data_IF_540783086359
#
_entry.id   IF_540783086359
#
_cell.length_a   1.000
_cell.length_b   1.000
_cell.length_c   1.000
_cell.angle_alpha   90.00
_cell.angle_beta   90.00
_cell.angle_gamma   90.00
#
_symmetry.space_group_name_H-M   'P 1'
#
loop_
_entity.id
_entity.type
_entity.pdbx_description
1 polymer ?
#
# COMPACT_ATOMS: atom_id res chain seq x y z
N UNK A 1 -32.53 51.85 64.41
CA UNK A 1 -33.01 50.61 64.33
C UNK A 1 -33.79 50.75 63.24
N UNK A 2 -33.69 49.43 62.61
CA UNK A 2 -35.19 49.13 61.68
C UNK A 2 -35.65 49.71 60.71
N UNK A 3 -35.31 49.35 58.89
CA UNK A 3 -35.56 48.44 58.16
C UNK A 3 -35.17 48.67 56.76
N UNK A 4 -34.07 47.56 56.51
CA UNK A 4 -34.32 47.24 55.17
C UNK A 4 -35.43 47.08 54.23
N UNK A 5 -34.97 47.23 52.86
CA UNK A 5 -35.55 47.03 51.98
C UNK A 5 -35.12 46.89 50.65
N UNK A 6 -34.12 45.48 50.59
CA UNK A 6 -34.45 44.82 49.26
C UNK A 6 -34.58 45.26 48.18
N UNK A 7 -34.01 44.91 47.07
CA UNK A 7 -33.54 45.75 45.42
C UNK A 7 -32.74 44.27 44.73
N UNK A 8 -33.66 43.88 43.67
CA UNK A 8 -33.24 42.97 42.85
C UNK A 8 -32.89 41.64 42.80
N UNK A 9 -33.81 40.44 42.79
CA UNK A 9 -33.68 39.27 42.26
C UNK A 9 -33.38 39.59 40.85
N UNK A 10 -32.33 38.82 40.37
CA UNK A 10 -32.38 38.04 39.00
C UNK A 10 -31.05 36.74 39.06
N UNK A 11 -31.75 35.49 39.61
CA UNK A 11 -31.05 34.59 39.37
C UNK A 11 -31.53 33.36 37.52
N UNK A 12 -30.41 33.72 37.47
CA UNK A 12 -30.23 32.82 36.14
C UNK A 12 -29.11 32.67 35.91
N UNK A 13 -28.30 31.80 36.42
CA UNK A 13 -27.04 31.08 36.11
C UNK A 13 -27.85 29.24 36.47
N UNK A 14 -27.99 28.86 35.37
CA UNK A 14 -28.41 27.47 34.82
C UNK A 14 -26.98 26.45 35.93
N UNK A 15 -27.75 25.22 35.74
CA UNK A 15 -26.34 24.59 36.52
C UNK A 15 -25.84 23.67 35.41
N UNK A 16 -24.13 24.16 35.73
CA UNK A 16 -23.49 22.94 34.86
C UNK A 16 -23.53 21.73 35.58
N UNK A 17 -24.63 21.27 35.12
CA UNK A 17 -24.36 19.22 35.33
C UNK A 17 -22.66 19.25 34.97
N UNK A 18 -22.00 18.49 35.50
CA UNK A 18 -20.77 18.09 35.16
C UNK A 18 -20.93 16.45 34.36
N UNK A 19 -21.02 17.38 32.76
CA UNK A 19 -20.87 16.01 32.11
C UNK A 19 -19.31 16.01 31.54
N UNK A 20 -18.82 14.76 32.37
CA UNK A 20 -17.40 14.48 32.42
C UNK A 20 -17.52 13.85 30.87
N UNK A 21 -17.16 14.34 30.03
CA UNK A 21 -17.26 14.34 28.22
C UNK A 21 -15.79 13.06 28.93
N UNK A 22 -15.86 11.96 28.87
CA UNK A 22 -15.37 10.85 28.69
C UNK A 22 -15.08 11.01 26.57
N UNK A 23 -13.77 12.03 26.54
CA UNK A 23 -13.33 12.28 25.45
C UNK A 23 -12.83 11.08 25.40
N UNK A 24 -13.11 9.72 24.51
CA UNK A 24 -12.35 8.98 23.96
C UNK A 24 -11.37 10.04 23.82
N UNK A 25 -10.02 9.57 23.97
CA UNK A 25 -8.79 9.89 23.96
C UNK A 25 -8.45 9.04 22.39
N UNK A 26 -8.51 9.68 21.07
CA UNK A 26 -8.43 9.21 19.85
C UNK A 26 -7.17 8.86 20.20
N UNK A 27 -6.10 7.53 20.43
CA UNK A 27 -5.23 7.36 19.88
C UNK A 27 -4.80 7.78 19.11
N UNK A 28 -4.64 8.49 18.40
CA UNK A 28 -4.70 8.82 17.04
C UNK A 28 -3.64 8.03 16.23
N UNK A 29 -4.09 6.98 15.70
CA UNK A 29 -3.42 5.87 15.14
C UNK A 29 -3.14 7.06 13.53
N UNK A 30 -1.76 7.39 13.51
CA UNK A 30 -1.39 8.08 12.56
C UNK A 30 -1.75 6.97 11.15
N UNK A 31 -2.33 7.93 10.28
CA UNK A 31 -2.55 7.51 8.87
C UNK A 31 -0.77 6.97 8.19
N UNK A 32 -0.70 5.86 7.76
CA UNK A 32 0.50 5.65 7.09
C UNK A 32 -0.20 6.16 5.26
N UNK A 33 1.15 6.41 4.97
CA UNK A 33 1.40 6.96 3.36
C UNK A 33 0.47 5.83 2.35
N UNK A 34 -0.04 4.84 2.52
CA UNK A 34 -0.48 4.13 2.11
C UNK A 34 -1.92 4.60 1.88
N UNK A 35 -2.43 4.96 3.29
CA UNK A 35 -3.76 4.98 3.86
C UNK A 35 -3.96 6.48 2.97
N UNK A 36 -3.11 7.46 3.31
CA UNK A 36 -3.56 8.22 2.98
C UNK A 36 -3.59 8.98 1.63
N UNK A 37 -2.63 7.91 0.90
CA UNK A 37 -3.19 7.82 -1.13
C UNK A 37 -4.35 7.31 -1.07
N UNK A 38 -4.73 6.47 -0.74
CA UNK A 38 -5.54 5.52 -1.03
C UNK A 38 -6.97 6.49 -0.49
N UNK A 39 -7.14 6.80 0.82
CA UNK A 39 -8.16 8.06 1.29
C UNK A 39 -8.08 9.02 -0.23
N UNK A 40 -7.46 9.79 -0.54
CA UNK A 40 -7.12 10.66 -1.53
C UNK A 40 -7.87 10.30 -2.58
N UNK A 41 -7.45 9.06 -3.27
CA UNK A 41 -8.33 8.36 -4.56
C UNK A 41 -9.54 8.00 -4.46
N UNK A 42 -10.06 7.69 -3.34
CA UNK A 42 -11.62 7.67 -3.02
C UNK A 42 -12.56 8.81 -2.90
N UNK A 43 -11.92 10.12 -2.03
CA UNK A 43 -12.28 11.16 -2.37
C UNK A 43 -12.51 11.55 -3.63
N UNK A 44 -11.32 11.66 -4.81
CA UNK A 44 -11.57 11.59 -6.05
C UNK A 44 -12.29 10.84 -6.66
N UNK A 45 -13.14 9.72 -6.14
CA UNK A 45 -14.20 8.72 -6.66
C UNK A 45 -15.28 8.66 -5.89
N UNK A 46 -16.08 9.42 -5.49
CA UNK A 46 -17.08 9.27 -4.50
C UNK A 46 -18.06 7.66 -4.87
N UNK A 47 -18.18 7.62 -5.69
CA UNK A 47 -19.33 6.75 -6.14
C UNK A 47 -18.33 5.19 -6.58
N UNK A 48 -17.32 4.83 -6.03
CA UNK A 48 -16.33 3.75 -6.22
C UNK A 48 -16.96 2.64 -6.03
N UNK A 49 -18.18 2.64 -4.93
CA UNK A 49 -18.84 1.69 -4.24
C UNK A 49 -19.89 1.09 -4.99
N UNK A 50 -20.50 2.10 -6.23
CA UNK A 50 -22.02 1.37 -6.80
C UNK A 50 -21.56 0.62 -7.57
N UNK A 51 -21.08 0.04 -8.19
CA UNK A 51 -20.61 -1.01 -9.43
C UNK A 51 -19.47 -1.24 -9.80
N UNK A 52 -18.85 -2.36 -10.53
CA UNK A 52 -17.96 -2.38 -10.97
C UNK A 52 -17.03 -1.87 -11.84
N UNK A 53 -17.51 -1.28 -12.91
CA UNK A 53 -18.10 0.41 -13.55
C UNK A 53 -16.90 1.25 -12.70
N UNK A 54 -17.50 2.03 -11.60
CA UNK A 54 -16.90 2.67 -10.62
C UNK A 54 -15.66 2.50 -9.86
N UNK A 55 -15.38 1.21 -9.70
CA UNK A 55 -14.17 0.69 -8.90
C UNK A 55 -13.57 0.58 -9.77
N UNK A 56 -13.23 -0.08 -11.26
CA UNK A 56 -12.38 0.65 -12.78
C UNK A 56 -11.64 2.10 -12.50
N UNK A 57 -12.87 2.68 -12.64
CA UNK A 57 -12.33 3.82 -12.51
C UNK A 57 -11.13 4.25 -10.94
N UNK A 58 -11.51 4.08 -9.83
CA UNK A 58 -10.71 3.92 -8.80
C UNK A 58 -9.21 2.92 -8.97
N UNK A 59 -9.41 2.35 -9.74
CA UNK A 59 -8.48 1.66 -10.01
C UNK A 59 -7.40 2.13 -11.16
N UNK A 60 -7.88 2.51 -12.34
CA UNK A 60 -7.58 3.55 -13.09
C UNK A 60 -6.73 4.61 -12.53
N UNK A 61 -7.24 5.24 -11.64
CA UNK A 61 -7.24 6.59 -10.67
C UNK A 61 -5.96 6.25 -10.01
N UNK A 62 -6.05 4.91 -9.15
CA UNK A 62 -4.44 4.58 -8.15
C UNK A 62 -3.49 4.85 -9.11
N UNK A 63 -3.55 3.99 -10.26
CA UNK A 63 -2.39 3.03 -11.31
C UNK A 63 -1.69 4.55 -11.56
N UNK A 64 -2.98 5.12 -12.34
CA UNK A 64 -2.31 6.58 -13.20
C UNK A 64 -1.80 7.34 -12.27
N UNK A 65 -2.40 7.76 -10.64
CA UNK A 65 -1.37 8.48 -9.54
C UNK A 65 -0.48 7.71 -9.41
N UNK A 66 -0.20 6.53 -8.95
CA UNK A 66 1.63 5.63 -8.97
C UNK A 66 2.25 5.72 -10.25
N UNK A 67 1.80 5.67 -11.37
CA UNK A 67 2.74 5.67 -12.75
C UNK A 67 3.57 6.90 -13.20
N UNK A 68 2.38 8.20 -12.60
CA UNK A 68 3.27 9.39 -12.56
C UNK A 68 4.35 9.53 -11.19
N UNK A 69 5.01 8.81 -10.62
CA UNK A 69 6.58 8.41 -9.99
C UNK A 69 7.38 7.46 -10.49
N UNK A 70 6.71 7.03 -11.80
CA UNK A 70 7.69 6.15 -12.39
C UNK A 70 9.28 7.14 -12.05
N UNK A 71 10.04 6.19 -11.65
CA UNK A 71 11.49 7.00 -11.42
C UNK A 71 11.77 7.09 -10.26
N UNK A 72 10.92 7.82 -9.28
CA UNK A 72 11.35 8.19 -8.03
C UNK A 72 10.85 6.56 -7.01
N UNK A 73 10.99 7.17 -6.00
CA UNK A 73 10.78 5.93 -4.70
C UNK A 73 9.27 6.42 -4.43
N UNK A 74 8.61 5.07 -3.92
CA UNK A 74 7.73 5.15 -3.69
C UNK A 74 6.86 5.20 -2.21
N UNK A 75 6.65 6.48 -2.13
CA UNK A 75 6.54 7.15 -0.66
C UNK A 75 5.06 6.22 0.01
N UNK A 76 4.63 5.05 -0.56
CA UNK A 76 3.28 4.89 0.20
C UNK A 76 3.53 3.14 0.53
N UNK A 77 5.27 3.21 0.14
CA UNK A 77 6.11 2.09 1.08
C UNK A 77 6.70 1.96 1.81
N UNK A 78 6.66 3.31 2.18
CA UNK A 78 7.59 3.56 3.73
C UNK A 78 6.79 3.02 5.00
N UNK A 79 7.33 2.32 5.54
CA UNK A 79 6.78 1.78 6.90
C UNK A 79 6.21 0.40 6.80
N UNK A 80 6.13 0.14 5.45
CA UNK A 80 5.49 -1.09 5.22
C UNK A 80 6.28 -2.05 5.42
N UNK A 81 5.78 -3.40 6.18
CA UNK A 81 6.76 -5.06 6.08
C UNK A 81 5.98 -5.97 5.10
N UNK A 82 7.20 -6.22 4.46
CA UNK A 82 6.77 -7.26 3.47
C UNK A 82 7.57 -8.42 3.93
N UNK A 83 7.26 -9.65 3.41
CA UNK A 83 7.46 -11.23 3.62
C UNK A 83 8.10 -11.40 2.23
N UNK A 84 9.17 -11.95 2.73
CA UNK A 84 10.20 -12.79 1.66
C UNK A 84 9.42 -13.88 1.10
N UNK A 85 8.97 -14.10 -0.08
CA UNK A 85 7.90 -15.06 -0.33
C UNK A 85 8.77 -16.28 -0.68
N UNK A 86 9.58 -15.66 -2.07
CA UNK A 86 10.11 -16.70 -3.29
C UNK A 86 11.13 -15.77 -3.92
N UNK A 87 12.18 -16.47 -4.48
CA UNK A 87 13.43 -16.10 -6.05
C UNK A 87 13.31 -17.28 -6.17
N UNK A 88 13.82 -16.76 -7.92
CA UNK A 88 14.19 -17.79 -9.18
C UNK A 88 15.15 -16.92 -9.95
N UNK A 89 15.73 -18.19 -9.97
CA UNK A 89 17.29 -18.24 -11.42
C UNK A 89 17.56 -17.74 -12.20
N UNK A 90 17.66 -16.38 -13.03
CA UNK A 90 17.38 -16.30 -14.26
C UNK A 90 18.75 -17.38 -14.69
N UNK A 91 18.69 -18.06 -14.99
CA UNK A 91 19.30 -19.06 -15.82
C UNK A 91 20.00 -18.64 -17.34
N UNK A 92 21.01 -18.69 -18.31
CA UNK A 92 21.38 -18.47 -19.21
C UNK A 92 20.69 -19.49 -20.04
N UNK A 93 20.00 -18.72 -21.20
CA UNK A 93 19.23 -19.61 -22.25
C UNK A 93 20.12 -19.95 -23.63
N UNK A 94 20.62 -18.92 -24.33
CA UNK A 94 21.22 -18.83 -25.36
C UNK A 94 22.84 -18.64 -24.93
N UNK A 95 23.69 -18.77 -26.02
CA UNK A 95 24.87 -18.30 -26.47
C UNK A 95 25.73 -16.70 -26.42
N UNK A 96 24.50 -16.32 -26.55
CA UNK A 96 24.35 -15.02 -26.81
C UNK A 96 24.12 -13.70 -25.93
N UNK A 97 24.67 -12.68 -26.02
CA UNK A 97 24.51 -11.89 -25.28
C UNK A 97 22.86 -10.83 -25.42
N UNK A 98 22.74 -11.04 -26.39
CA UNK A 98 21.22 -10.30 -26.27
C UNK A 98 19.72 -10.33 -26.28
N UNK A 99 19.63 -11.65 -25.35
CA UNK A 99 18.16 -11.61 -24.68
C UNK A 99 18.30 -10.69 -23.55
N UNK A 100 17.58 -9.99 -22.65
CA UNK A 100 17.26 -9.40 -21.44
C UNK A 100 17.03 -10.55 -19.83
N UNK A 101 16.63 -12.01 -20.36
CA UNK A 101 17.26 -13.14 -19.92
C UNK A 101 18.45 -13.49 -20.04
N UNK A 102 19.29 -12.96 -20.83
CA UNK A 102 21.28 -13.07 -20.67
C UNK A 102 21.66 -12.35 -19.51
N UNK A 103 20.98 -11.02 -19.79
CA UNK A 103 21.21 -10.20 -18.84
C UNK A 103 21.38 -10.12 -17.43
N UNK A 104 19.95 -10.57 -17.04
CA UNK A 104 19.98 -11.00 -16.01
C UNK A 104 20.90 -12.12 -15.37
N UNK A 105 21.51 -13.17 -16.32
CA UNK A 105 21.95 -14.53 -16.17
C UNK A 105 22.92 -14.41 -15.27
N UNK A 106 22.28 -15.39 -13.85
CA UNK A 106 22.74 -15.40 -12.74
C UNK A 106 22.22 -14.52 -11.35
N UNK A 107 21.56 -13.79 -12.08
CA UNK A 107 20.43 -12.96 -11.23
C UNK A 107 19.10 -13.87 -10.49
N UNK A 108 18.36 -13.04 -9.97
CA UNK A 108 17.25 -13.61 -9.21
C UNK A 108 15.93 -12.66 -9.33
N UNK A 109 14.82 -13.38 -10.14
CA UNK A 109 13.66 -12.77 -9.40
C UNK A 109 13.49 -12.49 -8.40
N UNK A 110 13.19 -11.75 -7.65
CA UNK A 110 12.54 -11.89 -6.30
C UNK A 110 11.24 -11.52 -5.90
N UNK A 111 10.46 -12.05 -5.06
CA UNK A 111 9.00 -11.63 -4.60
C UNK A 111 9.26 -11.47 -3.29
N UNK A 112 8.21 -9.80 -2.80
CA UNK A 112 8.02 -9.94 -1.61
C UNK A 112 6.12 -9.78 -1.39
N UNK A 113 5.33 -9.85 -0.54
CA UNK A 113 4.41 -9.70 -0.48
C UNK A 113 3.73 -9.01 0.78
N UNK A 114 2.86 -8.39 1.13
CA UNK A 114 2.42 -7.90 2.45
C UNK A 114 1.45 -8.80 3.22
N UNK A 115 1.83 -9.86 4.48
CA UNK A 115 1.34 -11.09 5.03
C UNK A 115 0.08 -10.32 5.06
N UNK A 116 -1.08 -10.92 5.09
CA UNK A 116 -2.38 -11.02 5.71
C UNK A 116 -3.30 -9.95 5.28
N UNK A 117 -4.52 -10.13 4.81
CA UNK A 117 -5.72 -9.17 4.63
C UNK A 117 -5.97 -8.19 5.63
N UNK A 118 -5.16 -8.33 6.52
CA UNK A 118 -5.90 -7.65 8.14
C UNK A 118 -4.87 -7.00 8.92
N UNK A 119 -3.50 -6.52 8.13
CA UNK A 119 -2.83 -6.13 8.14
C UNK A 119 -3.09 -4.23 8.86
N UNK A 120 -2.92 -3.88 9.91
CA UNK A 120 -3.37 -2.36 10.12
C UNK A 120 -3.15 -1.40 9.76
N UNK A 121 -1.31 -1.59 9.27
CA UNK A 121 -0.30 -0.81 8.69
C UNK A 121 -0.70 -0.45 6.93
N UNK A 122 -1.66 -1.33 6.73
CA UNK A 122 -2.12 -0.90 5.01
C UNK A 122 -3.64 -0.88 5.01
N UNK A 123 -4.80 -1.60 6.09
CA UNK A 123 -6.14 -1.52 5.82
C UNK A 123 -6.65 -0.35 6.89
N UNK A 124 -7.93 0.09 6.59
CA UNK A 124 -8.84 0.84 7.13
C UNK A 124 -10.27 0.48 7.32
N UNK A 125 -11.07 1.32 8.10
CA UNK A 125 -12.32 0.87 8.06
C UNK A 125 -12.95 1.02 7.00
N UNK A 126 -12.51 1.69 5.73
CA UNK A 126 -13.25 1.77 4.31
C UNK A 126 -12.71 0.48 3.23
N UNK A 127 -11.10 0.13 3.62
CA UNK A 127 -10.90 -1.21 2.54
C UNK A 127 -9.69 -1.80 3.27
N UNK A 128 -9.59 -2.95 2.47
CA UNK A 128 -8.29 -4.15 2.76
C UNK A 128 -7.34 -3.84 1.42
N UNK A 129 -5.92 -3.63 1.83
CA UNK A 129 -5.02 -3.60 0.90
C UNK A 129 -4.41 -4.69 0.64
N UNK A 130 -3.92 -5.37 -0.21
CA UNK A 130 -2.79 -6.21 -0.75
C UNK A 130 -1.50 -5.45 -1.62
N UNK A 131 -0.07 -5.81 -1.83
CA UNK A 131 0.28 -5.05 -2.82
C UNK A 131 1.56 -6.31 -2.42
N UNK A 132 1.94 -6.65 -4.01
CA UNK A 132 3.17 -7.53 -4.23
C UNK A 132 4.32 -6.45 -4.75
N UNK A 133 5.86 -6.93 -4.78
CA UNK A 133 7.09 -5.98 -4.82
C UNK A 133 7.74 -7.87 -5.47
N UNK A 134 8.02 -6.82 -6.69
CA UNK A 134 9.02 -7.94 -7.52
C UNK A 134 10.23 -6.82 -7.90
N UNK A 135 11.30 -7.56 -7.91
CA UNK A 135 13.03 -6.48 -8.06
C UNK A 135 13.98 -8.00 -8.85
N UNK A 136 14.75 -7.59 -9.22
CA UNK A 136 16.25 -8.49 -9.49
C UNK A 136 17.05 -8.11 -9.23
N UNK A 137 17.57 -9.02 -8.49
CA UNK A 137 18.57 -8.74 -7.01
C UNK A 137 19.91 -9.78 -7.63
N UNK A 138 21.05 -9.55 -7.05
CA UNK A 138 21.96 -10.71 -7.11
C UNK A 138 22.40 -11.53 -6.31
N UNK A 139 23.04 -12.51 -6.58
CA UNK A 139 22.93 -13.77 -5.87
C UNK A 139 23.33 -13.77 -4.34
N UNK A 140 24.33 -12.67 -4.18
CA UNK A 140 25.03 -12.22 -3.31
C UNK A 140 24.09 -11.71 -1.91
N UNK A 141 23.12 -10.95 -2.45
CA UNK A 141 21.73 -10.05 -1.81
C UNK A 141 20.87 -10.92 -1.39
N UNK A 142 20.45 -11.75 -2.34
CA UNK A 142 19.40 -13.14 -2.11
C UNK A 142 19.59 -14.02 -1.33
N UNK A 143 20.91 -14.59 -1.11
CA UNK A 143 21.71 -15.69 -0.06
C UNK A 143 21.74 -14.81 1.22
N UNK A 144 21.30 -13.71 1.60
CA UNK A 144 21.23 -12.87 3.06
C UNK A 144 19.76 -13.11 3.27
N UNK A 145 19.08 -13.37 2.54
CA UNK A 145 17.29 -13.57 2.31
C UNK A 145 16.62 -14.81 3.29
N UNK A 146 15.86 -14.41 4.24
CA UNK A 146 15.61 -15.78 5.30
C UNK A 146 14.26 -15.97 5.22
N UNK A 147 14.20 -17.31 4.68
CA UNK A 147 12.71 -17.82 4.64
C UNK A 147 11.57 -17.15 5.79
N UNK A 148 10.23 -17.16 5.32
CA UNK A 148 9.64 -16.29 6.20
C UNK A 148 10.15 -14.87 6.62
N UNK A 149 11.18 -14.44 6.45
CA UNK A 149 11.96 -12.91 6.83
C UNK A 149 10.97 -11.60 6.14
N UNK A 150 11.10 -10.91 7.26
CA UNK A 150 9.64 -9.74 7.03
C UNK A 150 11.22 -8.52 6.75
N UNK A 151 10.80 -7.90 5.85
CA UNK A 151 11.58 -6.57 5.31
C UNK A 151 11.02 -5.09 5.21
N UNK A 152 11.47 -4.16 5.40
CA UNK A 152 10.91 -3.18 4.86
C UNK A 152 11.99 -2.42 3.70
N UNK A 153 11.33 -2.18 2.32
CA UNK A 153 11.61 -1.97 1.40
C UNK A 153 11.65 -0.71 0.77
N UNK A 154 12.50 -0.21 0.19
CA UNK A 154 12.63 1.17 -0.62
C UNK A 154 13.29 1.07 -2.08
N UNK A 155 13.28 1.53 -3.25
CA UNK A 155 13.67 1.24 -4.37
C UNK A 155 13.12 2.18 -5.41
N UNK A 156 13.71 2.22 -6.38
CA UNK A 156 12.99 2.81 -7.49
C UNK A 156 12.21 2.19 -8.44
N UNK A 157 10.90 2.93 -8.08
CA UNK A 157 9.65 2.27 -9.11
C UNK A 157 9.89 2.69 -10.60
N UNK A 158 9.52 1.17 -11.14
CA UNK A 158 9.92 1.21 -12.48
C UNK A 158 8.53 1.51 -13.57
N UNK A 159 7.96 0.24 -12.91
CA UNK A 159 6.56 0.25 -13.59
C UNK A 159 5.62 -0.37 -12.23
N UNK A 160 4.32 -1.36 -12.84
CA UNK A 160 3.61 -2.16 -12.45
C UNK A 160 3.95 -3.25 -13.05
N UNK A 161 3.98 -4.68 -12.56
CA UNK A 161 4.08 -6.01 -13.54
C UNK A 161 3.10 -5.57 -14.86
N UNK A 162 3.52 -5.47 -16.05
CA UNK A 162 3.37 -5.85 -17.60
C UNK A 162 3.93 -6.53 -18.16
N UNK A 163 3.21 -6.31 -19.75
CA UNK A 163 4.21 -6.79 -20.86
C UNK A 163 4.90 -5.94 -21.95
N UNK A 164 5.45 -4.77 -21.55
CA UNK A 164 5.76 -3.84 -22.42
C UNK A 164 7.35 -4.14 -22.46
N UNK A 165 7.36 -3.95 -23.54
CA UNK A 165 9.27 -4.08 -23.92
C UNK A 165 9.90 -3.20 -23.23
N UNK A 166 9.61 -2.27 -22.99
CA UNK A 166 10.18 -1.30 -22.08
C UNK A 166 10.08 -1.07 -20.71
N UNK A 167 8.99 -1.37 -20.20
CA UNK A 167 9.26 -1.37 -18.57
C UNK A 167 8.51 -3.11 -17.84
N UNK A 168 8.69 -4.08 -18.94
CA UNK A 168 8.08 -5.63 -18.76
C UNK A 168 9.04 -6.03 -17.79
N UNK A 169 8.19 -6.77 -16.80
CA UNK A 169 8.99 -7.57 -15.48
C UNK A 169 9.22 -9.04 -16.75
N UNK A 170 10.39 -9.29 -17.31
CA UNK A 170 10.63 -10.51 -17.88
C UNK A 170 10.91 -11.71 -16.81
N UNK A 171 9.93 -12.69 -16.20
CA UNK A 171 10.14 -13.54 -15.44
C UNK A 171 11.13 -14.44 -16.03
N UNK A 172 12.28 -15.42 -15.12
CA UNK A 172 13.43 -16.65 -15.64
C UNK A 172 12.90 -17.35 -16.28
N UNK A 173 10.95 -17.94 -16.29
CA UNK A 173 10.64 -18.64 -17.38
C UNK A 173 10.47 -17.97 -18.93
N UNK A 174 11.06 -16.75 -19.05
CA UNK A 174 11.04 -16.24 -20.47
C UNK A 174 9.62 -15.65 -20.99
N UNK A 175 8.62 -15.88 -20.07
CA UNK A 175 7.33 -14.85 -19.72
C UNK A 175 7.12 -13.31 -19.36
N UNK A 176 6.09 -12.65 -19.56
CA UNK A 176 5.58 -11.77 -18.94
C UNK A 176 4.56 -12.20 -18.20
N UNK A 177 3.96 -11.01 -17.42
CA UNK A 177 2.58 -11.02 -17.24
C UNK A 177 2.25 -9.98 -16.46
N UNK A 178 0.41 -9.35 -16.81
CA UNK A 178 0.22 -8.31 -16.46
C UNK A 178 -0.60 -8.30 -14.82
N UNK A 179 -0.66 -7.15 -13.75
CA UNK A 179 -1.13 -7.11 -12.71
C UNK A 179 -1.24 -5.99 -12.50
N UNK A 180 -2.13 -5.13 -12.75
CA UNK A 180 -2.73 -3.46 -12.53
C UNK A 180 -3.24 -3.81 -11.07
N UNK A 181 -3.29 -2.61 -10.72
CA UNK A 181 -4.31 -2.34 -9.55
C UNK A 181 -5.59 -2.46 -10.11
N UNK A 182 -6.58 -3.19 -9.15
CA UNK A 182 -7.78 -3.54 -9.22
C UNK A 182 -8.73 -3.45 -7.67
N UNK A 183 -9.74 -3.47 -7.68
CA UNK A 183 -10.50 -3.09 -6.59
C UNK A 183 -12.09 -3.87 -6.59
N UNK A 184 -12.28 -4.63 -5.39
CA UNK A 184 -13.31 -5.55 -5.36
C UNK A 184 -14.05 -5.46 -4.11
N UNK A 185 -15.50 -5.39 -4.28
CA UNK A 185 -16.01 -5.62 -2.49
C UNK A 185 -15.51 -6.49 -1.94
N UNK A 186 -15.46 -6.54 -0.86
CA UNK A 186 -15.19 -7.59 -0.08
C UNK A 186 -15.94 -8.21 0.18
N UNK A 187 -16.68 -10.00 0.14
CA UNK A 187 -17.71 -10.73 0.19
C UNK A 187 -17.83 -10.91 1.69
N UNK A 188 -17.05 -10.55 2.69
CA UNK A 188 -16.79 -10.89 4.16
C UNK A 188 -17.47 -9.89 4.82
N UNK A 189 -17.14 -8.65 3.99
CA UNK A 189 -17.67 -7.07 4.78
C UNK A 189 -17.56 -6.22 3.66
N UNK A 190 -19.12 -6.27 3.62
CA UNK A 190 -20.05 -5.60 1.85
C UNK A 190 -19.57 -4.03 2.56
N UNK A 191 -19.43 -3.46 3.29
CA UNK A 191 -18.58 -2.22 4.15
C UNK A 191 -17.55 -2.13 3.13
N UNK A 192 -16.21 -2.96 3.56
CA UNK A 192 -15.18 -2.86 2.65
C UNK A 192 -15.00 -2.82 1.51
N UNK A 193 -13.97 -2.31 0.33
CA UNK A 193 -13.19 -2.60 -0.81
C UNK A 193 -12.10 -3.28 -0.55
N UNK A 194 -11.55 -4.63 -1.46
CA UNK A 194 -10.68 -4.99 -1.38
C UNK A 194 -9.60 -4.26 -2.56
N UNK A 195 -8.83 -3.50 -1.99
CA UNK A 195 -7.84 -2.81 -3.45
C UNK A 195 -6.94 -3.49 -3.39
N UNK A 196 -6.62 -4.42 -4.33
CA UNK A 196 -5.28 -4.88 -4.92
C UNK A 196 -4.32 -4.00 -5.45
N UNK A 197 -3.34 -3.47 -4.88
CA UNK A 197 -2.50 -2.67 -5.62
C UNK A 197 -1.38 -3.47 -7.15
N UNK A 198 -1.93 -4.63 -7.39
CA UNK A 198 -1.38 -5.13 -7.99
C UNK A 198 0.84 -5.36 -7.88
N UNK A 199 1.23 -5.83 -8.81
CA UNK A 199 2.51 -5.92 -8.58
C UNK A 199 3.52 -4.71 -8.80
N UNK A 200 4.73 -4.40 -7.62
CA UNK A 200 4.99 -3.16 -7.96
C UNK A 200 6.64 -3.51 -8.51
N UNK A 201 7.61 -3.02 -9.78
CA UNK A 201 8.23 -3.35 -10.03
C UNK A 201 9.25 -2.34 -9.52
N UNK A 202 10.27 -2.88 -8.65
CA UNK A 202 11.45 -2.08 -7.94
C UNK A 202 12.67 -2.35 -8.61
N UNK A 203 13.51 -1.43 -9.07
CA UNK A 203 15.08 -1.48 -9.29
C UNK A 203 15.47 -0.76 -8.05
N UNK A 204 17.03 -1.07 -8.18
CA UNK A 204 17.99 -0.53 -7.00
C UNK A 204 17.76 -0.65 -5.56
N UNK A 205 16.79 -1.75 -5.04
CA UNK A 205 16.56 -2.13 -3.55
C UNK A 205 17.46 -2.19 -2.60
N UNK A 206 16.64 -1.22 -1.44
CA UNK A 206 17.48 -1.76 -0.30
C UNK A 206 16.32 -2.13 0.56
N UNK A 207 16.70 -2.99 1.62
CA UNK A 207 16.01 -3.94 2.23
C UNK A 207 16.67 -3.70 3.51
N UNK A 208 15.51 -3.43 4.73
CA UNK A 208 16.10 -3.68 5.88
C UNK A 208 15.16 -4.42 6.96
N UNK A 209 15.94 -5.34 7.20
CA UNK A 209 15.26 -6.76 7.67
C UNK A 209 14.52 -6.19 9.16
N UNK A 210 13.35 -7.04 9.50
CA UNK A 210 12.37 -6.30 10.21
C UNK A 210 12.48 -7.64 11.43
#
# INVERSE_FOLDING_TARGET
>A
MKKIFFTLVSIFLLACCTNVHNGKVNSGIKETNIQVFLNSCLESNPNARNNEITRGMLADTIRTRLQAQIGDTLAILSGLTFDFEMCLEYHRRFNTFESDIDRNAGKYAVKFSTSNFNNESISSDKFNVTLQVLTVMNKEDVANLKDNGKYQIQGTFVDFANNSEETGFLLPSGGYFIDYPSVFMDSLDEEKMIINLGTIILDNIKLKPM
#
